data_IF_378966384177
#
_entry.id   IF_378966384177
#
_cell.length_a   1.000
_cell.length_b   1.000
_cell.length_c   1.000
_cell.angle_alpha   90.00
_cell.angle_beta   90.00
_cell.angle_gamma   90.00
#
_symmetry.space_group_name_H-M   'P 1'
#
loop_
_entity.id
_entity.type
_entity.pdbx_description
1 polymer ?
#
# COMPACT_ATOMS: atom_id res chain seq x y z
N UNK A 1 -2.11 -19.31 -20.76
CA UNK A 1 -1.92 -17.70 -20.47
C UNK A 1 -1.20 -16.99 -20.85
N UNK A 2 -1.82 -15.87 -21.83
CA UNK A 2 -0.87 -14.87 -22.66
C UNK A 2 0.02 -14.04 -22.10
N UNK A 3 1.09 -14.37 -21.92
CA UNK A 3 2.31 -13.27 -21.04
C UNK A 3 2.28 -12.14 -21.98
N UNK A 4 1.53 -10.85 -21.45
CA UNK A 4 1.69 -9.48 -22.20
C UNK A 4 3.03 -8.94 -21.20
N UNK A 5 3.91 -8.53 -22.84
CA UNK A 5 4.76 -7.76 -22.05
C UNK A 5 4.70 -6.73 -20.91
N UNK A 6 5.60 -6.31 -19.74
CA UNK A 6 5.62 -5.46 -18.90
C UNK A 6 5.27 -3.79 -19.27
N UNK A 7 6.20 -3.66 -20.37
CA UNK A 7 6.33 -2.39 -21.69
C UNK A 7 4.62 -2.16 -21.63
N UNK A 8 4.13 -3.05 -22.86
CA UNK A 8 2.66 -3.18 -23.21
C UNK A 8 1.45 -2.92 -21.70
N UNK A 9 1.87 -3.66 -20.83
CA UNK A 9 1.04 -3.53 -19.98
C UNK A 9 1.18 -1.88 -19.20
N UNK A 10 1.94 -1.04 -18.98
CA UNK A 10 2.26 -0.08 -18.55
C UNK A 10 1.75 1.30 -19.50
N UNK A 11 2.27 0.62 -20.80
CA UNK A 11 1.57 1.81 -21.73
C UNK A 11 -0.02 1.86 -21.99
N UNK A 12 -0.71 0.55 -21.70
CA UNK A 12 -2.08 0.57 -21.46
C UNK A 12 -2.46 1.52 -20.16
N UNK A 13 -2.00 0.76 -19.19
CA UNK A 13 -2.45 1.54 -18.18
C UNK A 13 -1.89 3.37 -18.16
N UNK A 14 -1.04 3.48 -18.39
CA UNK A 14 -0.75 5.11 -18.32
C UNK A 14 -1.78 5.52 -19.62
N UNK A 15 -2.15 4.87 -20.61
CA UNK A 15 -3.36 5.28 -21.53
C UNK A 15 -4.78 5.26 -20.92
N UNK A 16 -5.01 4.36 -20.13
CA UNK A 16 -6.19 4.58 -19.48
C UNK A 16 -6.44 5.96 -18.46
N UNK A 17 -5.18 6.29 -17.42
CA UNK A 17 -5.29 6.83 -16.45
C UNK A 17 -5.27 8.24 -17.68
N UNK A 18 -4.72 8.70 -18.58
CA UNK A 18 -5.09 9.70 -19.65
C UNK A 18 -6.36 9.66 -20.30
N UNK A 19 -7.33 8.91 -19.48
CA UNK A 19 -9.08 9.32 -20.13
C UNK A 19 -9.41 8.20 -21.27
N UNK A 20 -8.67 7.16 -21.66
CA UNK A 20 -8.28 6.54 -23.26
C UNK A 20 -9.54 5.52 -22.84
N UNK A 21 -10.87 5.43 -23.14
CA UNK A 21 -11.44 4.16 -22.80
C UNK A 21 -10.92 2.73 -22.71
N UNK A 22 -11.14 1.96 -21.56
CA UNK A 22 -10.60 0.50 -21.89
C UNK A 22 -10.97 -0.37 -23.41
N UNK A 23 -12.03 -0.04 -23.49
CA UNK A 23 -13.14 -0.50 -24.83
C UNK A 23 -11.88 -0.65 -25.68
N UNK A 24 -11.44 0.58 -26.25
CA UNK A 24 -10.69 1.57 -27.07
C UNK A 24 -9.49 0.59 -27.23
N UNK A 25 -8.68 0.70 -26.10
CA UNK A 25 -7.64 -0.07 -25.86
C UNK A 25 -7.46 -1.60 -25.57
N UNK A 26 -8.73 -1.98 -25.78
CA UNK A 26 -8.81 -3.68 -25.73
C UNK A 26 -8.83 -3.71 -27.54
N UNK A 27 -9.11 -3.45 -28.13
CA UNK A 27 -9.21 -3.46 -29.91
C UNK A 27 -7.86 -2.61 -30.59
N UNK A 28 -7.41 -2.26 -29.54
CA UNK A 28 -5.77 -1.25 -30.32
C UNK A 28 -4.98 -2.33 -29.61
N UNK A 29 -4.67 -3.21 -28.96
CA UNK A 29 -3.99 -3.86 -28.12
C UNK A 29 -3.97 -5.87 -28.56
N UNK A 30 -5.09 -5.59 -28.33
CA UNK A 30 -5.97 -6.88 -29.02
C UNK A 30 -5.76 -7.57 -27.50
N UNK A 31 -6.10 -7.13 -26.14
CA UNK A 31 -5.96 -7.25 -24.75
C UNK A 31 -7.26 -7.57 -24.54
N UNK A 32 -7.93 -8.58 -23.85
CA UNK A 32 -9.58 -8.57 -23.65
C UNK A 32 -9.45 -7.71 -22.96
N UNK A 33 -10.97 -6.83 -22.54
CA UNK A 33 -10.99 -5.37 -21.40
C UNK A 33 -10.70 -6.31 -20.14
N UNK A 34 -11.28 -7.63 -19.65
CA UNK A 34 -11.74 -7.90 -18.44
C UNK A 34 -9.62 -7.76 -17.83
N UNK A 35 -9.20 -8.21 -18.66
CA UNK A 35 -7.11 -8.40 -18.25
C UNK A 35 -7.00 -6.89 -18.03
N UNK A 36 -7.76 -6.20 -18.70
CA UNK A 36 -7.10 -4.27 -18.21
C UNK A 36 -7.66 -4.21 -16.62
N UNK A 37 -8.90 -4.64 -16.76
CA UNK A 37 -10.18 -4.03 -15.72
C UNK A 37 -8.91 -5.40 -14.56
N UNK A 38 -8.55 -6.28 -14.59
CA UNK A 38 -7.62 -6.85 -13.46
C UNK A 38 -6.23 -6.30 -13.15
N UNK A 39 -5.92 -5.77 -14.21
CA UNK A 39 -4.57 -4.86 -14.26
C UNK A 39 -4.78 -3.87 -13.14
N UNK A 40 -5.75 -3.10 -13.66
CA UNK A 40 -6.24 -1.81 -12.68
C UNK A 40 -7.17 -1.90 -11.26
N UNK A 41 -7.34 -2.87 -10.81
CA UNK A 41 -7.90 -3.54 -9.99
C UNK A 41 -6.47 -3.87 -9.05
N UNK A 42 -5.39 -4.32 -9.72
CA UNK A 42 -4.00 -5.02 -9.15
C UNK A 42 -3.28 -3.94 -8.79
N UNK A 43 -3.40 -2.77 -9.82
CA UNK A 43 -2.65 -1.90 -8.97
C UNK A 43 -3.42 -0.27 -8.08
N UNK A 44 -4.74 -0.23 -7.98
CA UNK A 44 -5.41 0.26 -7.61
C UNK A 44 -5.68 -0.54 -5.78
N UNK A 45 -5.25 -1.74 -5.86
CA UNK A 45 -4.97 -2.48 -4.85
C UNK A 45 -3.65 -1.94 -4.29
N UNK A 46 -3.49 -0.38 -3.89
CA UNK A 46 -1.84 -0.07 -3.67
C UNK A 46 -1.10 -1.44 -3.06
N UNK A 47 0.08 -1.33 -3.74
CA UNK A 47 1.16 -1.81 -3.02
C UNK A 47 1.33 -1.59 -1.89
N UNK A 48 0.33 -1.96 -0.54
CA UNK A 48 1.08 -1.52 0.91
C UNK A 48 2.37 -2.54 0.64
N UNK A 49 3.40 -1.93 0.95
CA UNK A 49 4.38 -2.67 0.97
C UNK A 49 4.68 -3.38 1.88
N UNK A 50 4.29 -4.68 1.94
CA UNK A 50 4.64 -5.55 3.64
C UNK A 50 5.29 -5.28 4.26
N UNK A 51 6.53 -4.81 3.57
CA UNK A 51 7.62 -4.03 4.26
C UNK A 51 7.79 -3.29 5.20
N UNK A 52 6.74 -2.03 4.45
CA UNK A 52 6.10 -0.57 4.68
C UNK A 52 5.54 -0.49 6.00
N UNK A 53 4.66 -1.16 5.61
CA UNK A 53 3.63 -1.83 6.67
C UNK A 53 4.34 -2.54 8.21
N UNK A 54 5.17 -3.67 7.71
CA UNK A 54 5.42 -4.03 9.16
C UNK A 54 7.03 -2.96 9.63
N UNK A 55 7.70 -2.51 8.92
CA UNK A 55 8.33 -1.20 9.39
C UNK A 55 7.25 -0.17 10.22
N UNK A 56 6.10 0.11 10.30
CA UNK A 56 5.58 1.15 10.68
C UNK A 56 5.10 0.66 12.41
N UNK A 57 4.69 -1.12 11.92
CA UNK A 57 4.40 -1.61 12.93
C UNK A 57 5.12 -1.61 14.14
N UNK A 58 6.14 -1.96 13.81
CA UNK A 58 7.65 -2.10 14.71
C UNK A 58 7.89 -0.22 15.48
N UNK A 59 7.64 0.16 14.63
CA UNK A 59 7.99 2.08 14.81
C UNK A 59 6.60 2.49 15.95
N UNK A 60 5.91 2.04 15.84
CA UNK A 60 4.80 2.14 16.90
C UNK A 60 4.75 1.02 17.82
N UNK A 61 5.10 0.32 17.89
CA UNK A 61 5.45 -0.72 18.77
C UNK A 61 6.26 -0.07 19.67
N UNK A 62 7.68 0.02 19.63
CA UNK A 62 8.70 0.78 20.36
C UNK A 62 8.83 1.90 20.91
N UNK A 63 7.46 2.96 20.08
CA UNK A 63 7.10 3.98 20.90
C UNK A 63 6.38 4.25 21.84
N UNK A 64 4.93 2.97 21.59
CA UNK A 64 4.34 2.41 22.73
C UNK A 64 4.88 1.65 23.87
N UNK A 65 6.20 0.96 23.61
CA UNK A 65 6.70 0.70 25.25
C UNK A 65 7.64 1.60 25.99
N UNK A 66 8.50 2.72 24.69
CA UNK A 66 8.79 3.75 25.69
C UNK A 66 8.00 4.85 26.42
N UNK A 67 6.24 4.79 25.74
CA UNK A 67 5.16 6.08 26.84
C UNK A 67 4.96 4.93 27.77
N UNK A 68 5.10 4.05 27.74
CA UNK A 68 4.52 2.69 28.90
C UNK A 68 5.84 2.94 29.86
N UNK A 69 6.70 2.52 29.89
CA UNK A 69 7.91 2.79 30.75
C UNK A 69 8.31 4.31 31.37
N UNK A 70 7.62 5.42 30.84
CA UNK A 70 7.95 6.90 31.05
C UNK A 70 6.74 7.09 32.12
N UNK A 71 5.52 6.49 31.71
CA UNK A 71 4.13 6.44 32.53
C UNK A 71 4.10 5.41 33.86
N UNK A 72 4.99 4.61 33.58
CA UNK A 72 5.22 3.85 35.22
C UNK A 72 6.48 4.60 36.18
N UNK A 73 7.37 5.22 35.84
CA UNK A 73 8.34 6.31 36.07
C UNK A 73 7.81 7.40 36.72
N UNK A 74 6.86 7.96 36.35
CA UNK A 74 5.96 9.06 36.73
C UNK A 74 4.78 8.57 37.98
N UNK A 75 4.78 7.33 37.68
CA UNK A 75 3.34 6.73 38.67
C UNK A 75 4.44 6.58 40.37
N UNK A 76 5.48 6.25 39.83
CA UNK A 76 6.91 5.70 41.16
C UNK A 76 7.23 6.97 42.01
N UNK A 77 7.74 7.96 40.48
CA UNK A 77 7.63 9.41 41.27
C UNK A 77 6.54 9.97 41.86
N UNK A 78 5.58 10.09 41.71
CA UNK A 78 4.58 10.71 41.80
C UNK A 78 3.87 9.94 43.57
N UNK A 79 4.87 8.96 43.59
CA UNK A 79 3.77 7.55 44.99
C UNK A 79 4.92 8.12 45.92
N UNK A 80 6.28 8.28 45.40
CA UNK A 80 7.41 8.32 46.80
C UNK A 80 7.11 10.33 47.14
N UNK A 81 6.88 10.72 46.38
CA UNK A 81 6.44 12.24 46.96
C UNK A 81 5.11 12.32 48.21
N UNK A 82 4.57 11.48 48.04
CA UNK A 82 2.95 11.43 48.47
C UNK A 82 3.25 10.55 49.90
N UNK A 83 4.47 9.97 50.05
CA UNK A 83 5.03 9.19 51.35
C UNK A 83 5.66 9.72 52.99
#
# INVERSE_FOLDING_TARGET
MTNVSKDIKDEVLSKVKSGIPVVELSKQYGIHFRTIYGWLRNKAIGTVSTIEHAKLKRENMELKEIIGMLSLELSKFKKNRRG
#
